data_IF_482118886713
#
_entry.id   IF_482118886713
#
_cell.length_a   1.000
_cell.length_b   1.000
_cell.length_c   1.000
_cell.angle_alpha   90.00
_cell.angle_beta   90.00
_cell.angle_gamma   90.00
#
_symmetry.space_group_name_H-M   'P 1'
#
loop_
_entity.id
_entity.type
_entity.pdbx_description
1 polymer ?
#
# COMPACT_ATOMS: atom_id res chain seq x y z
N UNK A 1 4.14 102.65 9.19
CA UNK A 1 3.69 103.27 8.35
C UNK A 1 2.73 104.16 9.33
N UNK A 2 3.13 105.78 9.42
CA UNK A 2 2.79 106.67 10.05
C UNK A 2 0.83 107.06 9.68
N UNK A 3 0.73 107.31 10.45
CA UNK A 3 -1.13 108.52 11.05
C UNK A 3 -2.01 108.16 11.67
N UNK A 4 -2.97 108.79 12.46
CA UNK A 4 -3.05 110.37 12.31
C UNK A 4 -3.91 110.58 12.90
N UNK A 5 -3.61 111.55 13.96
CA UNK A 5 -4.50 112.01 15.07
C UNK A 5 -5.68 113.42 14.01
N UNK A 6 -6.90 113.49 14.56
CA UNK A 6 -7.09 114.63 14.82
C UNK A 6 -8.37 114.68 16.45
N UNK A 7 -8.66 115.32 16.98
CA UNK A 7 -8.41 116.52 17.08
C UNK A 7 -10.54 117.26 17.04
N UNK A 8 -10.82 117.88 18.53
CA UNK A 8 -12.40 117.72 18.17
C UNK A 8 -12.87 117.87 20.03
N UNK A 9 -12.24 118.88 20.93
CA UNK A 9 -13.28 120.20 21.04
C UNK A 9 -14.65 119.43 21.95
N UNK A 10 -14.92 119.74 23.05
CA UNK A 10 -15.70 120.10 23.71
C UNK A 10 -15.61 120.16 25.19
N UNK A 11 -14.83 121.22 25.90
CA UNK A 11 -15.12 121.16 27.52
C UNK A 11 -16.95 121.63 27.83
N UNK A 12 -17.49 121.12 29.09
CA UNK A 12 -17.71 121.95 30.08
C UNK A 12 -17.57 120.75 31.14
N UNK A 13 -16.15 121.31 31.47
CA UNK A 13 -15.37 120.82 33.18
C UNK A 13 -16.58 122.09 33.75
N UNK A 14 -17.46 122.13 34.53
CA UNK A 14 -18.20 123.19 35.99
C UNK A 14 -19.43 122.88 36.42
N UNK A 15 -19.96 121.36 36.50
CA UNK A 15 -21.37 121.23 36.90
C UNK A 15 -20.83 120.10 37.78
N UNK A 16 -20.56 119.26 38.16
CA UNK A 16 -20.38 117.86 38.57
C UNK A 16 -19.97 117.98 40.27
N UNK A 17 -19.13 118.70 40.58
CA UNK A 17 -18.80 118.51 42.24
C UNK A 17 -19.87 119.01 43.10
N UNK A 18 -20.53 119.95 42.23
CA UNK A 18 -21.88 120.31 43.67
C UNK A 18 -22.83 119.37 43.91
N UNK A 19 -23.01 118.64 43.12
CA UNK A 19 -23.96 117.35 43.24
C UNK A 19 -23.48 116.18 43.84
N UNK A 20 -21.97 116.12 43.60
CA UNK A 20 -21.29 115.63 44.72
C UNK A 20 -21.00 115.52 46.07
N UNK A 21 -21.06 116.87 46.03
CA UNK A 21 -21.43 117.04 47.69
C UNK A 21 -22.51 117.15 48.61
N UNK A 22 -23.39 117.28 47.45
CA UNK A 22 -24.80 117.74 48.16
C UNK A 22 -25.68 116.11 48.26
N UNK A 23 -25.08 114.88 48.24
CA UNK A 23 -25.35 113.69 47.66
C UNK A 23 -24.70 113.27 49.08
N UNK A 24 -23.11 113.54 48.92
CA UNK A 24 -22.85 112.88 50.11
C UNK A 24 -22.99 113.36 51.51
N UNK A 25 -23.71 114.94 51.82
CA UNK A 25 -24.12 115.43 53.06
C UNK A 25 -25.64 114.74 53.15
N UNK A 26 -26.05 114.45 52.14
CA UNK A 26 -27.86 113.49 51.90
C UNK A 26 -27.38 111.79 52.63
N UNK A 27 -26.27 111.11 52.32
CA UNK A 27 -25.36 110.22 52.89
C UNK A 27 -24.60 110.02 54.17
N UNK A 28 -24.50 111.20 54.74
CA UNK A 28 -24.37 111.40 56.00
C UNK A 28 -25.41 111.57 56.81
N UNK A 29 -26.36 111.85 56.26
CA UNK A 29 -27.60 112.62 57.09
C UNK A 29 -28.30 110.82 57.32
N UNK A 30 -28.13 110.13 56.50
CA UNK A 30 -28.87 108.91 56.72
C UNK A 30 -28.15 107.89 57.04
N UNK A 31 -28.12 108.33 58.61
CA UNK A 31 -27.28 107.00 59.95
C UNK A 31 -28.24 106.14 59.80
N UNK A 32 -28.36 105.25 58.91
CA UNK A 32 -29.10 104.26 59.05
C UNK A 32 -27.85 103.03 60.10
N UNK A 33 -27.85 102.23 60.98
CA UNK A 33 -26.89 101.69 61.51
C UNK A 33 -27.63 100.56 61.26
N UNK A 34 -27.19 99.46 60.09
CA UNK A 34 -27.42 98.17 59.42
C UNK A 34 -26.37 97.35 60.60
N UNK A 35 -26.84 96.80 61.76
CA UNK A 35 -26.84 95.90 62.07
C UNK A 35 -26.72 94.78 61.56
N UNK A 36 -26.16 94.34 60.34
CA UNK A 36 -25.57 93.28 59.66
C UNK A 36 -25.19 92.06 60.41
N UNK A 37 -26.09 91.32 61.25
CA UNK A 37 -26.10 90.00 61.62
C UNK A 37 -25.31 88.76 60.19
N UNK A 38 -24.01 88.81 59.90
CA UNK A 38 -23.71 88.27 59.10
C UNK A 38 -23.25 86.99 59.37
N UNK A 39 -24.36 85.70 59.54
CA UNK A 39 -24.02 84.66 59.94
C UNK A 39 -22.49 84.09 59.58
N UNK A 40 -21.90 83.43 60.81
CA UNK A 40 -20.73 83.70 60.49
C UNK A 40 -20.25 83.03 59.09
N UNK A 41 -19.02 83.62 58.90
CA UNK A 41 -18.18 83.30 57.27
C UNK A 41 -18.21 82.26 56.91
N UNK A 42 -19.02 81.48 55.95
CA UNK A 42 -18.71 80.31 55.53
C UNK A 42 -17.54 80.14 54.83
N UNK A 43 -16.54 79.34 55.79
CA UNK A 43 -15.27 79.11 55.42
C UNK A 43 -14.78 78.92 54.32
N UNK A 44 -14.82 79.61 53.17
CA UNK A 44 -14.30 79.72 51.85
C UNK A 44 -13.02 78.15 51.57
N UNK A 45 -11.83 78.77 52.54
CA UNK A 45 -11.03 77.84 52.67
C UNK A 45 -11.23 76.51 53.04
N UNK A 46 -12.75 76.17 53.47
CA UNK A 46 -12.92 74.85 54.55
C UNK A 46 -13.56 74.01 53.12
N UNK A 47 -14.50 75.12 52.44
CA UNK A 47 -14.99 73.92 51.28
C UNK A 47 -14.35 73.77 49.84
N UNK A 48 -13.06 75.08 49.71
CA UNK A 48 -11.91 74.12 48.71
C UNK A 48 -10.93 73.20 49.45
N UNK A 49 -11.09 72.98 50.69
CA UNK A 49 -9.95 72.36 51.36
C UNK A 49 -11.30 70.91 51.11
N UNK A 50 -12.74 70.67 51.09
CA UNK A 50 -13.27 69.67 50.96
C UNK A 50 -13.97 69.41 49.63
N UNK A 51 -13.24 70.33 48.41
CA UNK A 51 -13.69 69.90 46.92
C UNK A 51 -12.46 69.69 46.28
N UNK A 52 -10.78 69.78 47.14
CA UNK A 52 -9.58 69.00 46.81
C UNK A 52 -9.84 67.72 47.67
N UNK A 53 -10.24 67.59 48.73
CA UNK A 53 -10.44 65.94 48.96
C UNK A 53 -11.44 65.19 48.50
N UNK A 54 -12.42 65.48 48.10
CA UNK A 54 -13.53 65.26 47.31
C UNK A 54 -12.31 64.51 45.59
N UNK A 55 -11.93 65.51 45.42
CA UNK A 55 -10.92 65.32 43.87
C UNK A 55 -9.75 63.90 44.15
N UNK A 56 -8.51 64.60 45.54
CA UNK A 56 -8.15 63.37 45.40
C UNK A 56 -8.54 62.06 45.93
N UNK A 57 -9.80 61.86 46.44
CA UNK A 57 -10.26 60.54 46.69
C UNK A 57 -10.97 60.35 45.56
N UNK A 58 -11.49 60.65 44.55
CA UNK A 58 -11.98 60.63 43.10
C UNK A 58 -10.60 59.71 42.26
N UNK A 59 -9.30 61.32 42.06
CA UNK A 59 -8.33 60.69 41.36
C UNK A 59 -7.82 59.26 42.32
N UNK A 60 -8.10 59.06 43.48
CA UNK A 60 -7.44 57.69 44.07
C UNK A 60 -8.46 56.93 43.33
N UNK A 61 -9.75 56.86 43.47
CA UNK A 61 -10.97 55.72 43.17
C UNK A 61 -10.28 55.30 41.72
N UNK A 62 -10.33 56.43 40.76
CA UNK A 62 -10.05 56.10 39.10
C UNK A 62 -8.41 55.82 39.07
N UNK A 63 -7.30 55.68 39.72
CA UNK A 63 -6.33 54.91 39.66
C UNK A 63 -6.69 53.95 39.89
N UNK A 64 -7.17 53.47 41.07
CA UNK A 64 -7.70 52.06 41.53
C UNK A 64 -8.63 51.07 40.69
N UNK A 65 -9.00 52.20 40.10
CA UNK A 65 -10.11 51.30 39.90
C UNK A 65 -9.52 50.56 37.87
N UNK A 66 -8.77 51.90 37.39
CA UNK A 66 -7.81 51.86 36.28
C UNK A 66 -6.95 50.56 36.23
N UNK A 67 -5.84 50.91 37.59
CA UNK A 67 -5.12 49.59 37.92
C UNK A 67 -5.84 48.28 37.85
N UNK A 68 -6.90 47.53 38.54
CA UNK A 68 -7.40 46.81 38.44
C UNK A 68 -8.21 45.82 37.45
N UNK A 69 -8.26 47.16 36.39
CA UNK A 69 -9.31 46.84 34.94
C UNK A 69 -7.71 46.60 34.42
N UNK A 70 -6.47 47.01 34.43
CA UNK A 70 -5.34 47.08 33.57
C UNK A 70 -4.83 45.32 34.00
N UNK A 71 -5.18 45.08 35.07
CA UNK A 71 -4.59 43.70 35.99
C UNK A 71 -5.39 42.94 35.40
N UNK A 72 -6.85 43.20 35.29
CA UNK A 72 -7.55 41.86 35.17
C UNK A 72 -7.43 41.73 33.55
N UNK A 73 -7.25 42.93 32.98
CA UNK A 73 -7.27 42.34 31.56
C UNK A 73 -6.07 42.21 31.17
N UNK A 74 -4.51 42.03 31.86
CA UNK A 74 -3.43 41.41 31.85
C UNK A 74 -3.59 39.68 31.91
N UNK A 75 -4.45 39.79 33.10
CA UNK A 75 -4.85 38.35 33.84
C UNK A 75 -5.36 37.43 32.32
N UNK A 76 -6.43 38.05 32.16
CA UNK A 76 -7.72 37.43 31.39
C UNK A 76 -6.74 37.17 30.43
N UNK A 77 -5.76 37.74 29.34
CA UNK A 77 -5.04 37.91 28.56
C UNK A 77 -3.85 36.75 28.23
N UNK A 78 -3.02 36.53 29.43
CA UNK A 78 -2.34 35.94 30.03
C UNK A 78 -2.74 34.22 30.01
N UNK A 79 -4.29 34.18 31.10
CA UNK A 79 -4.14 32.34 30.74
C UNK A 79 -4.88 32.31 29.58
N UNK A 80 -5.56 33.14 28.61
CA UNK A 80 -6.12 32.43 26.94
C UNK A 80 -4.67 32.67 26.26
N UNK A 81 -3.03 32.99 26.51
CA UNK A 81 -2.20 33.14 25.89
C UNK A 81 -1.96 31.63 26.15
N UNK A 82 -1.81 31.39 28.01
CA UNK A 82 -0.94 29.89 28.06
C UNK A 82 -1.68 28.79 28.00
N UNK A 83 -3.34 28.87 27.49
CA UNK A 83 -4.22 28.37 27.13
C UNK A 83 -3.78 27.53 25.39
N UNK A 84 -3.64 28.76 24.93
CA UNK A 84 -3.37 28.36 23.36
C UNK A 84 -2.56 27.86 23.38
N UNK A 85 -1.38 28.15 23.88
CA UNK A 85 0.14 27.92 23.88
C UNK A 85 -0.06 26.35 24.26
N UNK A 86 -0.43 25.54 25.35
CA UNK A 86 -0.63 24.35 25.33
C UNK A 86 -1.51 23.74 24.52
N UNK A 87 -2.55 24.22 24.27
CA UNK A 87 -3.38 23.89 23.36
C UNK A 87 -2.12 23.92 21.55
N UNK A 88 -1.20 24.52 21.38
CA UNK A 88 -0.87 24.19 20.31
C UNK A 88 0.63 22.94 20.19
N UNK A 89 0.93 22.88 21.96
CA UNK A 89 1.53 22.04 22.21
C UNK A 89 0.81 21.04 21.97
N UNK A 90 -0.12 20.71 22.43
CA UNK A 90 -0.74 19.40 22.21
C UNK A 90 -0.95 18.46 21.13
N UNK A 91 -1.21 20.01 20.12
CA UNK A 91 -1.82 20.01 18.14
C UNK A 91 -0.20 19.40 17.62
N UNK A 92 0.68 20.16 18.22
CA UNK A 92 2.30 19.64 17.74
C UNK A 92 2.99 18.04 18.27
N UNK A 93 2.52 17.68 19.34
CA UNK A 93 2.73 16.42 19.74
C UNK A 93 1.99 15.42 18.54
N UNK A 94 0.42 15.69 18.75
CA UNK A 94 -0.47 14.42 18.08
C UNK A 94 0.25 14.78 16.48
N UNK A 95 0.55 15.91 15.80
CA UNK A 95 1.45 15.87 14.71
C UNK A 95 2.70 15.35 14.37
N UNK A 96 3.44 15.10 15.62
CA UNK A 96 4.94 14.25 15.15
C UNK A 96 3.91 12.72 15.53
N UNK A 97 3.37 12.19 16.34
CA UNK A 97 2.78 11.19 16.31
C UNK A 97 2.31 10.43 14.68
N UNK A 98 1.38 11.32 14.55
CA UNK A 98 0.24 10.66 13.10
C UNK A 98 1.95 11.12 12.10
N UNK A 99 2.86 11.63 12.32
CA UNK A 99 4.29 11.87 11.35
C UNK A 99 4.96 10.58 11.36
N UNK A 100 5.23 10.00 12.69
CA UNK A 100 5.40 8.76 13.02
C UNK A 100 4.80 7.28 12.89
N UNK A 101 3.45 7.52 12.93
CA UNK A 101 2.77 6.22 12.35
C UNK A 101 2.54 6.32 10.96
N UNK A 102 2.09 7.43 10.01
CA UNK A 102 2.23 7.36 8.53
C UNK A 102 3.98 6.32 8.30
N UNK A 103 5.43 7.04 9.03
CA UNK A 103 6.71 6.23 8.31
C UNK A 103 6.11 4.73 8.70
N UNK A 104 6.01 4.38 9.92
CA UNK A 104 5.81 3.01 10.42
C UNK A 104 4.90 2.45 9.60
N UNK A 105 3.79 2.71 9.22
CA UNK A 105 3.01 2.08 7.67
C UNK A 105 3.83 2.29 6.45
N UNK A 106 4.28 2.91 5.95
CA UNK A 106 4.79 3.43 5.18
C UNK A 106 6.31 1.90 4.74
N UNK A 107 7.09 2.29 5.93
CA UNK A 107 8.28 0.53 6.19
C UNK A 107 7.28 -0.28 5.99
N UNK A 108 6.21 -0.79 6.92
CA UNK A 108 5.39 -1.73 6.78
C UNK A 108 4.64 -2.39 5.33
N UNK A 109 4.29 -1.46 4.71
CA UNK A 109 4.41 -1.58 3.45
C UNK A 109 5.16 -2.01 2.32
N UNK A 110 6.57 -1.46 2.58
CA UNK A 110 7.53 -1.55 1.78
C UNK A 110 7.77 -2.74 2.23
N UNK A 111 7.87 -3.16 3.22
CA UNK A 111 8.12 -4.88 3.64
C UNK A 111 7.44 -6.12 3.13
N UNK A 112 5.88 -5.46 3.30
CA UNK A 112 5.00 -6.40 2.87
C UNK A 112 5.18 -6.38 1.14
N UNK A 113 5.61 -5.59 0.41
CA UNK A 113 5.93 -5.34 -0.81
C UNK A 113 7.23 -6.28 -1.78
N UNK A 114 8.14 -6.20 -0.44
CA UNK A 114 9.26 -6.57 -0.54
C UNK A 114 9.04 -8.35 -0.22
N UNK A 115 8.28 -8.49 0.87
CA UNK A 115 7.89 -9.92 0.31
C UNK A 115 6.96 -10.74 -0.15
N UNK A 116 5.89 -10.08 -1.12
CA UNK A 116 4.91 -10.07 -1.76
C UNK A 116 6.13 -10.62 -3.30
N UNK A 117 7.40 -9.73 -3.70
CA UNK A 117 8.20 -9.69 -4.45
C UNK A 117 9.37 -11.35 -4.42
N UNK A 118 9.28 -11.71 -3.05
CA UNK A 118 10.24 -12.54 -2.83
C UNK A 118 9.25 -13.74 -3.06
N UNK A 119 7.79 -13.97 -2.42
CA UNK A 119 7.10 -15.06 -2.78
C UNK A 119 6.92 -15.29 -4.55
N UNK A 120 6.25 -14.18 -5.16
CA UNK A 120 6.77 -14.34 -6.72
C UNK A 120 7.43 -15.00 -7.29
N UNK A 121 8.85 -14.11 -6.94
CA UNK A 121 10.03 -14.78 -7.28
C UNK A 121 10.11 -16.28 -7.08
N UNK A 122 10.15 -16.65 -5.72
CA UNK A 122 9.98 -18.36 -5.11
C UNK A 122 9.23 -18.75 -5.99
N UNK A 123 7.84 -18.27 -6.47
CA UNK A 123 6.43 -19.28 -7.05
C UNK A 123 7.34 -19.31 -8.61
N UNK A 124 8.18 -18.42 -9.36
CA UNK A 124 8.12 -18.75 -10.52
C UNK A 124 9.59 -19.42 -10.54
N UNK A 125 10.18 -19.41 -9.85
CA UNK A 125 11.50 -20.74 -9.16
C UNK A 125 11.00 -22.23 -9.48
N UNK A 126 10.20 -22.28 -8.63
CA UNK A 126 9.45 -23.40 -8.64
C UNK A 126 9.06 -24.01 -9.90
N UNK A 127 7.87 -23.35 -10.52
CA UNK A 127 7.16 -23.49 -11.35
C UNK A 127 8.44 -23.25 -12.63
N UNK A 128 9.25 -22.84 -12.99
CA UNK A 128 10.62 -23.35 -13.72
C UNK A 128 11.51 -24.45 -13.67
N UNK A 129 11.25 -24.90 -12.37
CA UNK A 129 12.09 -26.03 -11.66
C UNK A 129 11.56 -27.01 -12.27
N UNK A 130 9.65 -27.29 -11.97
CA UNK A 130 8.93 -28.21 -12.56
C UNK A 130 8.51 -28.44 -13.84
N UNK A 131 8.77 -26.98 -14.50
CA UNK A 131 8.94 -27.18 -15.92
C UNK A 131 9.99 -27.83 -17.05
N UNK A 132 11.36 -27.39 -15.72
CA UNK A 132 12.10 -28.10 -16.21
C UNK A 132 12.36 -30.09 -16.22
N UNK A 133 12.12 -30.15 -14.72
CA UNK A 133 11.77 -31.34 -14.41
C UNK A 133 10.96 -32.60 -15.54
N UNK A 134 9.74 -31.89 -15.73
CA UNK A 134 8.45 -32.50 -17.14
C UNK A 134 9.34 -32.72 -18.23
N UNK A 135 10.13 -31.25 -18.53
CA UNK A 135 10.49 -31.71 -19.92
C UNK A 135 11.67 -33.00 -19.61
N UNK A 136 12.54 -32.94 -18.79
CA UNK A 136 13.69 -34.20 -18.64
C UNK A 136 12.98 -35.54 -18.77
N UNK A 137 11.72 -35.55 -17.62
CA UNK A 137 10.87 -37.19 -18.19
C UNK A 137 10.22 -37.05 -19.24
N UNK A 138 9.64 -36.29 -19.98
CA UNK A 138 9.17 -36.45 -21.43
C UNK A 138 10.73 -36.48 -22.08
N UNK A 139 11.34 -36.13 -21.99
CA UNK A 139 12.74 -36.42 -23.14
C UNK A 139 12.67 -37.76 -22.65
N UNK A 140 13.39 -38.39 -21.49
CA UNK A 140 13.09 -39.69 -21.61
C UNK A 140 12.31 -40.78 -21.45
N UNK A 141 10.94 -40.65 -21.61
CA UNK A 141 9.90 -41.18 -22.12
C UNK A 141 9.63 -41.42 -23.02
N UNK A 142 10.06 -39.93 -24.74
CA UNK A 142 10.50 -40.69 -26.06
C UNK A 142 11.41 -41.14 -26.10
N UNK A 143 12.41 -40.89 -25.30
CA UNK A 143 13.53 -42.20 -25.66
C UNK A 143 13.34 -43.81 -25.68
N UNK A 144 12.41 -44.13 -24.29
CA UNK A 144 12.40 -45.29 -24.08
C UNK A 144 10.80 -45.83 -25.15
N UNK A 145 10.29 -45.11 -25.82
CA UNK A 145 9.58 -45.16 -26.60
C UNK A 145 10.20 -45.59 -28.13
N UNK A 146 10.84 -44.74 -28.09
CA UNK A 146 11.84 -44.97 -29.70
C UNK A 146 12.37 -46.60 -29.32
N UNK A 147 12.92 -46.66 -28.67
CA UNK A 147 14.23 -48.26 -28.38
C UNK A 147 12.83 -49.22 -28.32
N UNK A 148 11.65 -48.73 -27.34
CA UNK A 148 10.82 -50.24 -27.80
C UNK A 148 10.05 -49.73 -28.88
N UNK A 149 9.95 -49.60 -29.70
CA UNK A 149 9.67 -49.17 -31.32
C UNK A 149 10.70 -49.76 -31.86
N UNK A 150 12.10 -49.26 -31.76
CA UNK A 150 13.14 -49.89 -32.14
C UNK A 150 13.42 -51.85 -32.15
N UNK A 151 12.93 -51.99 -31.13
CA UNK A 151 13.21 -53.43 -30.45
C UNK A 151 11.53 -54.41 -31.11
N UNK A 152 10.77 -53.77 -31.15
CA UNK A 152 9.73 -54.73 -31.83
C UNK A 152 9.68 -54.57 -33.16
N UNK A 153 10.20 -53.83 -33.69
CA UNK A 153 10.79 -53.67 -35.08
C UNK A 153 11.94 -54.76 -35.46
N UNK A 154 12.65 -55.07 -34.83
CA UNK A 154 13.92 -56.15 -35.14
C UNK A 154 13.12 -57.54 -34.46
N UNK A 155 12.70 -57.24 -33.93
CA UNK A 155 11.38 -58.79 -33.59
C UNK A 155 10.52 -59.11 -34.48
N UNK A 156 10.12 -58.17 -35.02
CA UNK A 156 9.47 -58.38 -36.29
C UNK A 156 10.28 -59.00 -37.09
N UNK A 157 11.22 -58.13 -37.41
CA UNK A 157 12.74 -58.88 -38.65
C UNK A 157 12.94 -60.15 -38.62
N UNK A 158 13.39 -60.10 -36.90
CA UNK A 158 14.00 -61.20 -36.83
C UNK A 158 12.77 -62.92 -36.57
N UNK A 159 11.72 -62.49 -36.42
CA UNK A 159 10.22 -63.82 -36.90
C UNK A 159 10.55 -63.82 -38.32
N UNK A 160 10.51 -62.60 -39.36
CA UNK A 160 10.47 -63.29 -40.52
C UNK A 160 11.40 -63.99 -40.98
N UNK A 161 12.96 -63.43 -40.73
CA UNK A 161 14.02 -64.31 -41.02
C UNK A 161 13.98 -65.68 -40.50
N UNK A 162 13.24 -65.96 -39.29
CA UNK A 162 12.64 -67.13 -38.90
C UNK A 162 11.93 -68.25 -39.75
N UNK A 163 11.07 -67.46 -40.25
CA UNK A 163 10.03 -68.12 -41.29
C UNK A 163 10.60 -68.55 -42.38
N UNK A 164 11.83 -67.79 -42.82
CA UNK A 164 12.28 -68.05 -43.92
C UNK A 164 13.17 -68.94 -43.92
N UNK A 165 13.93 -69.27 -42.71
CA UNK A 165 14.67 -70.54 -42.51
C UNK A 165 14.07 -71.54 -42.81
N UNK A 166 13.36 -71.73 -41.83
CA UNK A 166 11.88 -72.81 -41.51
C UNK A 166 11.34 -73.60 -42.71
N UNK A 167 10.92 -72.20 -43.27
CA UNK A 167 10.53 -72.79 -44.66
C UNK A 167 11.91 -73.51 -45.45
N UNK A 168 13.34 -73.10 -45.67
CA UNK A 168 14.06 -73.44 -46.07
C UNK A 168 14.48 -74.87 -45.61
N UNK A 169 14.92 -75.07 -44.03
CA UNK A 169 14.58 -76.33 -43.34
C UNK A 169 13.63 -77.48 -44.04
N UNK A 170 11.82 -77.00 -43.82
CA UNK A 170 11.30 -77.75 -44.38
C UNK A 170 11.65 -78.31 -45.83
N UNK A 171 11.67 -77.29 -47.13
CA UNK A 171 12.31 -78.02 -48.51
C UNK A 171 13.29 -78.90 -47.95
N UNK A 172 14.67 -78.70 -47.47
CA UNK A 172 15.60 -79.55 -47.68
C UNK A 172 15.26 -80.90 -46.89
N UNK A 173 14.48 -80.98 -45.68
CA UNK A 173 13.89 -82.07 -44.83
C UNK A 173 12.69 -83.11 -45.92
N UNK A 174 12.60 -82.13 -46.65
CA UNK A 174 11.68 -83.05 -47.83
C UNK A 174 12.59 -83.61 -48.76
N UNK A 175 13.83 -83.20 -49.57
CA UNK A 175 14.97 -83.52 -50.21
C UNK A 175 15.35 -84.80 -49.60
N UNK A 176 15.88 -84.57 -48.10
CA UNK A 176 16.67 -85.85 -47.95
C UNK A 176 15.60 -87.05 -47.65
N UNK A 177 14.16 -86.44 -47.34
CA UNK A 177 13.36 -88.08 -47.20
C UNK A 177 13.07 -88.49 -48.59
N UNK A 178 13.34 -87.63 -49.89
CA UNK A 178 13.16 -88.10 -50.76
C UNK A 178 14.63 -88.67 -51.54
N UNK A 179 16.14 -88.21 -50.95
CA UNK A 179 17.05 -89.25 -51.23
C UNK A 179 16.96 -90.58 -50.52
N UNK A 180 16.65 -90.27 -49.50
CA UNK A 180 16.11 -91.87 -48.95
C UNK A 180 15.34 -93.19 -49.33
N UNK A 181 14.11 -92.33 -49.74
CA UNK A 181 13.15 -93.23 -50.28
C UNK A 181 13.81 -93.75 -51.92
N UNK A 182 14.37 -93.06 -52.12
CA UNK A 182 15.25 -93.39 -53.87
C UNK A 182 16.25 -94.54 -53.36
N UNK A 183 17.05 -94.63 -52.13
CA UNK A 183 18.50 -94.98 -51.47
C UNK A 183 17.77 -96.31 -51.31
N UNK A 184 16.60 -96.58 -50.70
CA UNK A 184 15.65 -98.13 -49.96
C UNK A 184 14.81 -98.61 -50.93
N UNK A 185 14.48 -97.84 -51.79
CA UNK A 185 13.37 -98.59 -52.61
C UNK A 185 14.12 -99.10 -54.10
N UNK A 186 15.01 -99.29 -54.13
CA UNK A 186 16.18 -99.29 -55.68
C UNK A 186 15.70 -99.78 -56.44
N UNK A 187 14.45 -100.68 -56.51
CA UNK A 187 13.72 -101.59 -57.71
C UNK A 187 12.76 -101.27 -57.96
N UNK A 188 11.55 -100.26 -57.12
CA UNK A 188 9.99 -99.71 -56.95
C UNK A 188 9.88 -98.36 -57.20
N UNK A 189 11.09 -97.70 -57.51
CA UNK A 189 10.87 -96.62 -57.24
C UNK A 189 9.68 -95.85 -58.29
N UNK A 190 8.45 -95.50 -58.06
CA UNK A 190 8.00 -94.51 -59.64
C UNK A 190 7.91 -93.24 -59.18
N UNK A 191 8.86 -92.20 -60.19
CA UNK A 191 8.66 -90.74 -60.10
C UNK A 191 7.74 -89.86 -59.88
N UNK A 192 6.55 -90.75 -60.29
CA UNK A 192 5.35 -89.48 -60.10
C UNK A 192 4.62 -89.17 -58.32
N UNK A 193 5.60 -90.12 -57.35
CA UNK A 193 4.98 -90.04 -56.01
C UNK A 193 6.03 -88.97 -55.89
N UNK A 194 7.32 -88.52 -55.93
CA UNK A 194 8.45 -87.79 -55.29
C UNK A 194 7.79 -86.50 -56.22
N UNK A 195 7.32 -86.29 -57.33
CA UNK A 195 6.20 -84.68 -58.16
C UNK A 195 5.36 -84.61 -57.58
N UNK A 196 4.70 -85.22 -56.97
CA UNK A 196 3.69 -85.03 -56.23
C UNK A 196 3.65 -84.51 -54.71
N UNK A 197 4.86 -84.87 -53.91
CA UNK A 197 5.26 -84.93 -52.59
C UNK A 197 5.81 -83.18 -52.87
N UNK A 198 6.62 -82.57 -53.66
CA UNK A 198 7.27 -81.75 -53.80
C UNK A 198 6.26 -80.57 -54.34
N UNK A 199 4.85 -80.91 -54.43
CA UNK A 199 3.51 -80.10 -54.72
C UNK A 199 2.94 -79.99 -53.56
N UNK A 200 2.56 -80.44 -52.96
CA UNK A 200 2.11 -80.52 -51.69
C UNK A 200 2.75 -79.12 -50.73
N UNK A 201 2.26 -77.90 -50.55
CA UNK A 201 2.32 -76.89 -49.91
C UNK A 201 2.52 -76.89 -48.46
N UNK A 202 3.09 -77.67 -47.31
CA UNK A 202 3.18 -78.36 -45.92
C UNK A 202 3.56 -76.37 -45.50
N UNK A 203 2.37 -76.17 -44.61
CA UNK A 203 2.59 -75.30 -43.58
C UNK A 203 2.91 -75.44 -42.25
N UNK A 204 3.98 -75.15 -41.46
CA UNK A 204 3.99 -75.91 -40.07
C UNK A 204 3.43 -74.12 -39.79
N UNK A 205 3.00 -74.00 -38.54
CA UNK A 205 2.00 -73.73 -37.76
C UNK A 205 2.78 -73.27 -36.12
N UNK A 206 4.02 -72.77 -35.82
CA UNK A 206 4.41 -72.77 -34.74
C UNK A 206 3.38 -71.53 -34.27
N UNK A 207 2.90 -72.10 -32.78
CA UNK A 207 2.48 -71.51 -31.83
C UNK A 207 2.98 -71.51 -30.71
N UNK A 208 3.69 -69.80 -29.97
CA UNK A 208 4.26 -69.57 -29.03
C UNK A 208 3.41 -69.23 -27.67
N UNK A 209 2.63 -70.09 -26.88
CA UNK A 209 1.64 -68.75 -25.70
C UNK A 209 3.14 -68.60 -24.68
N UNK A 210 2.92 -67.58 -24.45
CA UNK A 210 3.74 -66.96 -23.43
C UNK A 210 2.93 -66.31 -22.04
N UNK A 211 3.05 -67.09 -20.81
CA UNK A 211 2.37 -66.33 -19.60
C UNK A 211 3.02 -65.68 -18.82
N UNK A 212 3.09 -64.70 -18.84
CA UNK A 212 3.45 -63.07 -18.36
C UNK A 212 3.12 -62.89 -17.12
N UNK A 213 3.65 -62.77 -15.48
CA UNK A 213 3.08 -62.50 -14.52
C UNK A 213 4.26 -60.98 -14.28
N UNK A 214 3.99 -59.96 -13.95
CA UNK A 214 4.50 -58.75 -13.69
C UNK A 214 5.73 -58.36 -14.57
N UNK A 215 5.39 -58.58 -15.69
CA UNK A 215 6.23 -58.08 -16.67
C UNK A 215 7.74 -59.59 -16.80
N UNK A 216 7.35 -60.12 -16.04
CA UNK A 216 8.12 -61.27 -16.44
C UNK A 216 8.18 -62.74 -17.03
N UNK A 217 8.59 -63.54 -17.83
CA UNK A 217 8.27 -64.39 -18.32
C UNK A 217 8.08 -65.67 -17.49
N UNK A 218 7.13 -66.37 -17.19
CA UNK A 218 7.37 -67.23 -16.12
C UNK A 218 7.31 -68.57 -16.80
N UNK A 219 6.08 -68.77 -18.05
CA UNK A 219 6.43 -70.26 -18.42
C UNK A 219 6.53 -69.74 -19.74
N UNK A 220 7.18 -70.82 -21.01
CA UNK A 220 6.96 -70.54 -22.81
C UNK A 220 7.04 -71.68 -23.13
N UNK A 221 5.63 -72.13 -23.52
CA UNK A 221 5.57 -73.23 -24.42
C UNK A 221 5.35 -73.17 -25.36
N UNK A 222 6.13 -73.72 -26.63
CA UNK A 222 5.84 -74.01 -28.05
C UNK A 222 5.43 -75.01 -28.74
N UNK A 223 4.18 -75.14 -29.17
CA UNK A 223 3.37 -76.27 -29.78
C UNK A 223 3.57 -76.06 -31.51
N UNK A 224 4.26 -77.03 -32.08
CA UNK A 224 4.94 -76.95 -34.03
C UNK A 224 3.76 -77.77 -34.38
N UNK A 225 3.01 -77.36 -35.12
CA UNK A 225 2.11 -78.43 -35.68
C UNK A 225 1.97 -77.95 -37.44
N UNK A 226 2.46 -79.47 -38.17
CA UNK A 226 2.93 -79.38 -39.50
C UNK A 226 1.03 -79.64 -40.29
N UNK A 227 0.95 -78.64 -40.86
CA UNK A 227 -0.54 -78.67 -41.63
C UNK A 227 0.12 -79.16 -43.19
N UNK A 228 -0.89 -80.41 -44.27
CA UNK A 228 -0.31 -80.82 -45.22
C UNK A 228 -1.91 -80.67 -45.97
N UNK A 229 -1.70 -79.57 -47.19
CA UNK A 229 -2.43 -79.10 -48.02
C UNK A 229 -2.66 -80.53 -49.29
#
# INVERSE_FOLDING_TARGET
>A
MAGIFPSGAEDPELALPREVKGLQNQIANSGLTVELDAPKSQDLSKIMADIRAQYDELARKNREELDKYWSHQIEESATVVTSQTAEIGAAETTLTELRRTVQSLEIDLDSMRNLKASLENSLREVEARYAMQMEQLNGVLLHLESELAQTRAEGQRQNQEYEALLNVKVKLEAEINTYRRLLEDGDDFNLSDAVDSSNSRQTIQKTTTLRLVDGKVVSETSDTKVLRH
#
